data_IF_764513098646
#
_entry.id   IF_764513098646
#
_cell.length_a   1.000
_cell.length_b   1.000
_cell.length_c   1.000
_cell.angle_alpha   90.00
_cell.angle_beta   90.00
_cell.angle_gamma   90.00
#
_symmetry.space_group_name_H-M   'P 1'
#
loop_
_entity.id
_entity.type
_entity.pdbx_description
1 polymer ?
#
# COMPACT_ATOMS: atom_id res chain seq x y z
N UNK A 1 10.73 -2.27 -0.31
CA UNK A 1 9.11 -1.71 -0.40
C UNK A 1 8.12 -1.65 0.45
N UNK A 2 8.09 -1.98 1.44
CA UNK A 2 7.01 -1.95 2.87
C UNK A 2 7.08 -0.49 3.50
N UNK A 3 7.87 0.51 3.38
CA UNK A 3 7.15 1.47 4.52
C UNK A 3 6.65 2.57 3.74
N UNK A 4 7.21 2.35 2.20
CA UNK A 4 5.24 3.57 1.64
C UNK A 4 4.51 2.99 1.30
N UNK A 5 4.28 1.88 0.94
CA UNK A 5 3.24 1.25 0.72
C UNK A 5 2.24 1.06 2.12
N UNK A 6 3.18 1.08 3.49
CA UNK A 6 2.46 1.07 4.38
C UNK A 6 1.56 2.38 5.01
N UNK A 7 2.63 3.51 4.70
CA UNK A 7 2.69 4.57 4.70
C UNK A 7 0.79 5.37 4.23
N UNK A 8 1.00 4.64 2.87
CA UNK A 8 0.10 5.11 1.88
C UNK A 8 -1.50 4.41 2.29
N UNK A 9 -1.32 3.14 3.00
CA UNK A 9 -2.11 2.33 3.16
C UNK A 9 -3.25 2.99 4.31
N UNK A 10 -1.84 3.88 5.81
CA UNK A 10 -2.55 3.96 6.92
C UNK A 10 -3.38 5.82 6.06
N UNK A 11 -2.15 6.69 5.40
CA UNK A 11 -2.77 7.71 5.52
C UNK A 11 -3.95 7.52 4.53
N UNK A 12 -5.11 6.89 3.64
CA UNK A 12 -6.35 6.81 2.72
C UNK A 12 -6.79 5.81 3.26
N UNK A 13 -6.60 5.18 4.89
CA UNK A 13 -7.32 3.47 5.21
C UNK A 13 -7.80 2.80 3.76
N UNK A 14 -7.09 2.61 2.97
CA UNK A 14 -6.97 1.02 1.87
C UNK A 14 -5.97 0.47 1.44
N UNK A 15 -6.20 -0.98 1.27
CA UNK A 15 -5.42 -1.85 0.81
C UNK A 15 -4.59 -1.42 -0.17
N UNK A 16 -2.94 -1.84 0.14
CA UNK A 16 -2.36 -1.13 -0.94
C UNK A 16 -1.30 -2.47 -1.50
N UNK A 17 -1.59 -3.03 -2.85
CA UNK A 17 -0.89 -3.80 -3.34
C UNK A 17 0.67 -3.19 -4.05
N UNK A 18 1.64 -3.66 -3.39
CA UNK A 18 2.96 -3.41 -4.40
C UNK A 18 3.28 -4.50 -5.02
N UNK A 19 3.10 -4.64 -6.46
CA UNK A 19 4.14 -5.45 -7.25
C UNK A 19 5.14 -5.22 -7.86
N UNK A 20 6.22 -6.25 -7.48
CA UNK A 20 7.47 -6.71 -7.94
C UNK A 20 7.72 -7.89 -8.66
N UNK A 21 8.90 -7.89 -9.38
CA UNK A 21 9.48 -9.09 -10.25
C UNK A 21 10.41 -9.24 -9.84
N UNK A 22 10.84 -10.88 -10.41
CA UNK A 22 12.36 -11.88 -9.75
C UNK A 22 12.44 -11.94 -10.69
N UNK A 23 14.13 -12.61 -10.48
CA UNK A 23 14.84 -12.93 -11.37
C UNK A 23 16.16 -11.82 -11.82
N UNK A 24 17.12 -12.38 -12.83
CA UNK A 24 17.94 -11.44 -13.13
C UNK A 24 17.65 -11.03 -14.88
N UNK A 25 17.74 -10.02 -15.40
CA UNK A 25 17.67 -9.61 -16.73
C UNK A 25 19.04 -8.28 -16.75
N UNK A 26 19.81 -8.73 -17.94
CA UNK A 26 21.08 -7.84 -18.36
C UNK A 26 21.86 -8.22 -17.21
N UNK A 27 22.01 -7.07 -16.84
CA UNK A 27 22.85 -7.09 -15.29
C UNK A 27 21.85 -6.48 -14.12
N UNK A 28 20.77 -6.37 -14.33
CA UNK A 28 20.04 -5.94 -13.00
C UNK A 28 19.29 -7.55 -12.11
N UNK A 29 19.38 -7.32 -11.29
CA UNK A 29 18.71 -8.59 -9.83
C UNK A 29 17.34 -7.48 -9.52
N UNK A 30 16.66 -8.56 -9.77
CA UNK A 30 15.51 -8.07 -8.97
C UNK A 30 15.12 -8.93 -7.82
N UNK A 31 14.67 -8.43 -6.80
CA UNK A 31 14.35 -9.23 -5.72
C UNK A 31 12.99 -9.93 -5.26
N UNK A 32 11.73 -9.48 -6.36
CA UNK A 32 10.26 -9.50 -5.65
C UNK A 32 9.91 -8.99 -4.51
N UNK A 33 9.69 -9.47 -3.55
CA UNK A 33 9.23 -8.77 -2.61
C UNK A 33 7.94 -8.30 -2.60
N UNK A 34 7.19 -8.69 -3.82
CA UNK A 34 5.52 -8.05 -3.58
C UNK A 34 4.65 -8.23 -2.68
N UNK A 35 3.69 -7.55 -2.11
CA UNK A 35 3.23 -7.39 -0.97
C UNK A 35 1.91 -6.57 -0.67
N UNK A 36 1.30 -7.38 0.10
CA UNK A 36 -0.49 -6.27 0.32
C UNK A 36 -0.21 -6.11 1.62
N UNK A 37 -0.79 -4.75 2.09
CA UNK A 37 -0.77 -4.22 2.84
C UNK A 37 -2.19 -4.00 3.54
N UNK A 38 -2.96 -4.00 4.39
CA UNK A 38 -4.17 -3.73 5.07
C UNK A 38 -4.52 -1.88 5.45
N UNK A 39 -5.53 -1.75 5.41
CA UNK A 39 -5.85 -0.40 5.35
C UNK A 39 -5.25 0.56 7.42
N UNK A 40 -4.95 -0.31 7.97
CA UNK A 40 -3.94 -0.46 9.10
C UNK A 40 -2.27 0.11 9.39
N UNK A 41 -1.73 -0.85 7.80
CA UNK A 41 -0.66 -0.52 8.00
C UNK A 41 -0.26 -2.11 8.05
N UNK A 42 -0.81 -2.85 8.47
CA UNK A 42 -0.41 -4.25 8.28
C UNK A 42 0.05 -5.23 6.95
N UNK A 43 0.92 -5.67 6.92
CA UNK A 43 1.47 -6.71 5.84
C UNK A 43 0.76 -8.06 5.80
N UNK A 44 -0.46 -8.25 4.96
CA UNK A 44 -1.23 -9.45 5.13
C UNK A 44 -0.57 -10.09 3.89
N UNK A 45 -0.14 -10.02 3.47
CA UNK A 45 0.94 -10.94 2.58
C UNK A 45 2.12 -10.71 1.62
N UNK A 46 2.77 -11.45 1.58
CA UNK A 46 4.63 -10.96 0.93
C UNK A 46 4.96 -12.04 0.49
N UNK A 47 5.18 -12.29 -1.05
CA UNK A 47 6.08 -12.82 -1.97
C UNK A 47 7.63 -12.71 -1.74
N UNK A 48 8.80 -13.91 -1.79
CA UNK A 48 9.42 -13.64 -1.49
C UNK A 48 10.13 -13.65 -3.07
N UNK A 49 11.50 -13.62 -3.15
CA UNK A 49 12.75 -13.79 -4.51
C UNK A 49 12.43 -14.45 -5.95
N UNK A 50 11.23 -15.34 -5.50
CA UNK A 50 10.95 -16.19 -6.71
C UNK A 50 9.49 -16.41 -7.40
N UNK A 51 9.33 -16.92 -8.35
CA UNK A 51 7.90 -16.53 -8.96
C UNK A 51 7.00 -17.24 -8.12
N UNK A 52 6.00 -15.99 -7.92
CA UNK A 52 4.66 -16.47 -7.37
C UNK A 52 3.44 -15.86 -7.28
N UNK A 53 2.72 -16.83 -7.07
CA UNK A 53 1.31 -16.09 -7.20
C UNK A 53 0.93 -16.21 -6.09
N UNK A 54 0.12 -14.39 -5.76
CA UNK A 54 0.06 -13.74 -4.49
C UNK A 54 -1.11 -13.71 -4.47
N UNK A 55 -1.88 -14.54 -3.67
CA UNK A 55 -3.84 -14.22 -3.42
C UNK A 55 -4.14 -13.73 -2.14
N UNK A 56 -4.54 -12.84 -2.15
CA UNK A 56 -5.55 -12.31 -0.73
C UNK A 56 -6.52 -11.75 -0.66
N UNK A 57 -7.80 -12.05 -0.45
CA UNK A 57 -9.11 -11.52 0.23
C UNK A 57 -8.76 -10.32 0.84
N UNK A 58 -10.15 -8.90 -0.30
CA UNK A 58 -9.34 -7.67 0.60
C UNK A 58 -10.88 -7.44 0.68
N UNK A 59 -11.75 -7.41 2.06
CA UNK A 59 -13.03 -7.56 2.64
C UNK A 59 -13.13 -5.58 2.79
N UNK A 60 -14.86 -5.42 1.77
CA UNK A 60 -14.46 -4.01 1.65
C UNK A 60 -15.20 -3.50 3.29
N UNK A 61 -15.68 -3.98 4.22
CA UNK A 61 -16.32 -3.98 5.78
C UNK A 61 -14.64 -3.12 6.78
N UNK A 62 -13.47 -3.42 6.08
CA UNK A 62 -12.36 -3.46 6.93
C UNK A 62 -11.93 -1.60 6.65
N UNK A 63 -12.54 -1.30 5.20
CA UNK A 63 -11.99 -0.09 4.98
C UNK A 63 -13.05 0.67 5.51
N UNK A 64 -14.23 0.39 5.82
CA UNK A 64 -15.57 0.97 6.66
C UNK A 64 -15.14 1.06 8.13
N UNK A 65 -14.67 -0.16 8.48
CA UNK A 65 -14.22 -0.01 10.19
C UNK A 65 -12.76 0.94 10.07
N UNK A 66 -12.18 1.05 9.44
CA UNK A 66 -11.07 1.67 10.00
C UNK A 66 -10.92 3.11 9.47
N UNK A 67 -11.83 3.55 8.29
CA UNK A 67 -12.21 4.79 8.49
C UNK A 67 -13.17 5.86 8.84
N UNK A 68 -14.00 5.19 9.74
CA UNK A 68 -14.79 5.34 11.03
C UNK A 68 -14.21 5.77 12.13
N UNK A 69 -12.83 5.31 12.60
CA UNK A 69 -12.01 4.59 13.53
C UNK A 69 -10.81 6.15 13.44
N UNK A 70 -10.54 6.17 12.17
CA UNK A 70 -9.10 7.20 11.55
C UNK A 70 -9.73 8.01 10.53
N UNK A 71 -10.80 8.89 10.64
CA UNK A 71 -11.38 10.04 9.71
C UNK A 71 -10.54 11.02 8.92
N UNK A 72 -9.53 10.66 8.39
CA UNK A 72 -8.17 11.90 7.73
C UNK A 72 -9.07 12.60 7.09
N UNK A 73 -9.83 11.95 6.36
CA UNK A 73 -10.56 12.58 5.08
C UNK A 73 -11.56 13.76 5.28
N UNK A 74 -11.97 13.42 6.99
CA UNK A 74 -12.98 14.44 7.00
C UNK A 74 -11.94 15.57 7.50
N UNK A 75 -10.82 15.29 8.08
CA UNK A 75 -10.42 16.26 8.74
C UNK A 75 -9.14 16.53 8.12
N UNK A 76 -8.90 16.45 6.62
CA UNK A 76 -8.20 17.14 5.91
C UNK A 76 -8.59 18.33 5.87
N UNK A 77 -7.33 19.73 5.44
CA UNK A 77 -7.47 20.76 5.36
C UNK A 77 -6.95 21.62 3.60
N UNK A 78 -7.53 20.97 2.88
CA UNK A 78 -7.39 21.26 1.57
C UNK A 78 -7.44 22.80 0.94
N UNK A 79 -7.84 23.61 2.13
CA UNK A 79 -7.26 25.08 1.94
C UNK A 79 -6.28 25.49 2.26
N UNK A 80 -5.51 24.45 2.81
CA UNK A 80 -3.75 24.16 3.19
C UNK A 80 -3.07 24.04 2.09
N UNK A 81 -3.33 23.20 0.81
CA UNK A 81 -2.57 22.34 0.00
C UNK A 81 -2.18 23.17 -1.36
N UNK A 82 -2.27 24.12 -1.49
CA UNK A 82 -1.94 25.25 -2.70
C UNK A 82 -0.71 24.94 -2.95
N UNK A 83 0.93 24.85 -2.10
CA UNK A 83 2.26 24.58 -2.58
C UNK A 83 1.80 23.33 -2.65
N UNK A 84 1.43 22.60 -2.50
CA UNK A 84 1.60 21.13 -2.81
C UNK A 84 1.25 20.62 -3.76
N UNK A 85 0.05 21.28 -4.72
CA UNK A 85 -0.41 20.58 -5.69
C UNK A 85 -0.12 21.63 -7.00
N UNK A 86 0.92 22.65 -6.54
CA UNK A 86 1.42 23.56 -7.68
C UNK A 86 2.40 22.76 -8.07
N UNK A 87 2.67 23.23 -9.88
CA UNK A 87 3.17 22.44 -10.90
C UNK A 87 4.38 22.04 -10.32
#
# INVERSE_FOLDING_TARGET
MGNRAKAHAIANGYYVAGVNRVGTELESEYYGASLFVDPIGEIIAQAGDKETVLVVDLPHERIDEVRRIWPFFRDRRPDAYGEIIAP
#
